data_IF_413360916143
#
_entry.id   IF_413360916143
#
_cell.length_a   1.000
_cell.length_b   1.000
_cell.length_c   1.000
_cell.angle_alpha   90.00
_cell.angle_beta   90.00
_cell.angle_gamma   90.00
#
_symmetry.space_group_name_H-M   'P 1'
#
loop_
_entity.id
_entity.type
_entity.pdbx_description
1 polymer ?
#
# COMPACT_ATOMS: atom_id res chain seq x y z
N UNK A 1 -51.60 -9.42 40.18
CA UNK A 1 -51.17 -8.73 41.10
C UNK A 1 -49.77 -8.19 41.82
N UNK A 2 -49.58 -7.21 42.43
CA UNK A 2 -47.82 -6.80 42.65
C UNK A 2 -47.22 -6.13 41.51
N UNK A 3 -47.21 -4.65 41.49
CA UNK A 3 -46.18 -3.74 40.74
C UNK A 3 -45.00 -4.09 41.68
N UNK A 4 -43.62 -3.57 41.19
CA UNK A 4 -43.00 -2.94 41.90
C UNK A 4 -42.05 -2.24 41.16
N UNK A 5 -41.57 -0.66 41.13
CA UNK A 5 -41.34 0.37 40.89
C UNK A 5 -40.82 1.16 41.14
N UNK A 6 -39.32 2.21 40.85
CA UNK A 6 -38.77 2.98 41.05
C UNK A 6 -37.26 2.37 41.81
N UNK A 7 -36.39 3.10 41.35
CA UNK A 7 -35.76 5.10 41.33
C UNK A 7 -34.58 4.84 40.45
N UNK A 8 -34.78 6.09 39.54
CA UNK A 8 -33.81 6.72 39.04
C UNK A 8 -32.46 7.76 40.05
N UNK A 9 -31.59 7.65 39.77
CA UNK A 9 -30.54 8.50 40.05
C UNK A 9 -29.63 9.22 39.32
N UNK A 10 -30.17 10.10 38.49
CA UNK A 10 -29.36 11.91 37.86
C UNK A 10 -27.94 12.54 38.38
N UNK A 11 -27.10 12.64 37.55
CA UNK A 11 -25.57 13.28 38.09
C UNK A 11 -25.21 13.92 36.77
N UNK A 12 -25.42 15.52 36.56
CA UNK A 12 -24.90 16.57 35.82
C UNK A 12 -23.51 17.10 36.07
N UNK A 13 -22.87 17.11 35.52
CA UNK A 13 -22.16 18.35 35.87
C UNK A 13 -21.25 18.31 34.28
N UNK A 14 -21.52 19.55 33.54
CA UNK A 14 -21.04 20.84 34.03
C UNK A 14 -19.46 21.19 34.30
N UNK A 15 -18.00 21.94 33.72
CA UNK A 15 -18.40 22.79 32.34
C UNK A 15 -17.23 23.63 32.11
N UNK A 16 -16.91 23.85 30.89
CA UNK A 16 -15.63 24.57 30.37
C UNK A 16 -14.43 24.54 30.59
N UNK A 17 -13.38 24.66 29.94
CA UNK A 17 -13.26 25.80 29.04
C UNK A 17 -12.01 25.46 28.21
N UNK A 18 -11.96 26.29 27.11
CA UNK A 18 -10.96 26.15 26.32
C UNK A 18 -10.04 27.79 26.45
N UNK A 19 -8.64 27.01 26.34
CA UNK A 19 -7.31 27.74 26.46
C UNK A 19 -7.09 28.23 25.00
N UNK A 20 -7.04 29.87 25.02
CA UNK A 20 -6.37 30.52 23.98
C UNK A 20 -5.55 30.39 23.48
N UNK A 21 -4.72 30.12 22.19
CA UNK A 21 -3.60 30.45 21.76
C UNK A 21 -2.94 31.48 22.16
N UNK A 22 -1.85 31.74 21.85
CA UNK A 22 -0.81 33.06 21.82
C UNK A 22 0.51 32.30 21.02
N UNK A 23 0.46 32.77 19.84
CA UNK A 23 1.52 32.69 19.01
C UNK A 23 1.98 33.85 18.64
N UNK A 24 3.10 34.37 18.88
CA UNK A 24 3.20 36.25 18.74
C UNK A 24 3.81 35.77 17.47
N UNK A 25 3.29 36.88 16.18
CA UNK A 25 3.40 37.15 15.21
C UNK A 25 4.98 37.85 15.14
N UNK A 26 5.81 37.36 14.55
CA UNK A 26 6.73 37.57 13.68
C UNK A 26 7.10 38.11 12.28
N UNK A 27 6.81 39.08 11.71
CA UNK A 27 6.67 39.69 10.79
C UNK A 27 8.17 40.00 10.44
N UNK A 28 8.66 39.27 9.72
CA UNK A 28 9.69 39.35 8.45
C UNK A 28 9.19 39.25 7.17
N UNK A 29 8.88 40.47 6.32
CA UNK A 29 8.93 40.37 4.87
C UNK A 29 9.70 40.37 4.43
N UNK A 30 9.81 39.44 3.58
CA UNK A 30 10.73 39.60 2.56
C UNK A 30 9.88 39.41 1.31
N UNK A 31 9.65 40.16 0.30
CA UNK A 31 9.14 40.15 -0.89
C UNK A 31 10.38 39.01 -1.81
N UNK A 32 9.68 37.52 -1.63
CA UNK A 32 10.29 36.80 -2.93
C UNK A 32 9.53 36.33 -3.52
N UNK A 33 9.41 37.29 -5.03
CA UNK A 33 8.48 36.86 -6.21
C UNK A 33 8.84 35.00 -6.01
N UNK A 34 7.76 34.39 -5.68
CA UNK A 34 7.14 32.40 -5.43
C UNK A 34 6.31 32.42 -6.72
N UNK A 35 6.66 32.09 -7.96
CA UNK A 35 5.89 31.62 -9.05
C UNK A 35 5.52 30.23 -8.75
N UNK A 36 4.30 30.22 -8.06
CA UNK A 36 3.46 29.05 -7.98
C UNK A 36 3.59 28.57 -9.00
N UNK A 37 3.81 27.56 -9.32
CA UNK A 37 3.68 26.33 -10.01
C UNK A 37 2.31 25.38 -9.73
N UNK A 38 1.20 25.56 -10.80
CA UNK A 38 0.36 24.83 -10.35
C UNK A 38 0.72 22.84 -10.88
N UNK A 39 0.99 22.13 -10.09
CA UNK A 39 1.88 20.98 -10.20
C UNK A 39 2.11 19.98 -9.50
N UNK A 40 1.99 20.62 -7.98
CA UNK A 40 2.56 19.66 -6.88
C UNK A 40 1.41 18.48 -6.56
N UNK A 41 1.30 17.04 -6.88
CA UNK A 41 1.14 16.16 -5.75
C UNK A 41 0.29 16.56 -4.62
N UNK A 42 -0.97 16.33 -4.60
CA UNK A 42 -1.80 15.78 -3.43
C UNK A 42 -0.70 15.22 -2.06
N UNK A 43 -0.92 15.91 -1.45
CA UNK A 43 -0.24 15.22 -0.39
C UNK A 43 -1.19 13.99 0.15
N UNK A 44 0.11 13.12 0.19
CA UNK A 44 -0.60 11.78 0.99
C UNK A 44 -0.90 12.42 2.75
N UNK A 45 -2.09 11.94 2.70
CA UNK A 45 -2.76 12.18 4.17
C UNK A 45 -1.66 11.39 4.70
N UNK A 46 -1.46 11.66 5.61
CA UNK A 46 -0.67 10.78 7.15
C UNK A 46 -1.16 10.01 7.39
N UNK A 47 -1.38 8.77 7.06
CA UNK A 47 -2.28 7.85 7.50
C UNK A 47 -1.84 7.13 9.33
N UNK A 48 -2.77 7.90 9.87
CA UNK A 48 -2.01 7.89 11.03
C UNK A 48 -2.34 6.13 11.53
N UNK A 49 -1.49 5.61 12.13
CA UNK A 49 -0.91 4.23 12.93
C UNK A 49 -2.00 4.28 13.51
N UNK A 50 -3.24 2.71 13.86
CA UNK A 50 -3.81 2.68 14.73
C UNK A 50 -3.27 2.05 15.72
N UNK A 51 -3.73 1.76 17.01
CA UNK A 51 -3.44 0.37 18.05
C UNK A 51 -2.72 -0.76 17.56
N UNK A 52 -3.09 -1.11 16.90
CA UNK A 52 -2.69 -2.60 16.18
C UNK A 52 -1.12 -2.33 14.97
N UNK A 53 -1.47 -1.22 14.81
CA UNK A 53 -0.40 -0.88 13.85
C UNK A 53 -0.78 -0.57 12.05
N UNK A 54 -2.57 -0.80 12.12
CA UNK A 54 -2.79 -0.70 11.02
C UNK A 54 -3.05 0.72 10.53
N UNK A 55 -4.06 1.06 9.22
CA UNK A 55 -3.88 2.47 8.71
C UNK A 55 -5.31 2.90 9.50
N UNK A 56 -5.24 4.48 10.19
CA UNK A 56 -6.62 4.51 10.31
C UNK A 56 -7.62 5.61 9.54
N UNK A 57 -8.79 5.10 9.14
CA UNK A 57 -10.04 5.70 8.76
C UNK A 57 -10.65 6.68 9.52
N UNK A 58 -11.22 7.57 9.48
CA UNK A 58 -12.88 7.94 9.69
C UNK A 58 -13.76 8.39 8.77
N UNK A 59 -14.85 7.37 8.76
CA UNK A 59 -16.19 7.65 8.08
C UNK A 59 -17.49 7.75 8.87
N UNK A 60 -17.41 9.27 8.85
CA UNK A 60 -18.26 9.40 9.96
C UNK A 60 -18.04 9.37 11.48
N UNK A 61 -19.14 8.91 12.32
CA UNK A 61 -19.33 8.82 13.39
C UNK A 61 -18.24 7.96 14.21
N UNK A 62 -17.68 6.91 12.72
CA UNK A 62 -16.78 5.50 13.37
C UNK A 62 -15.82 6.01 13.11
N UNK A 63 -13.99 5.19 13.49
CA UNK A 63 -12.99 5.01 13.30
C UNK A 63 -12.93 3.72 12.80
N UNK A 64 -11.99 3.67 11.63
CA UNK A 64 -11.76 1.98 11.26
C UNK A 64 -10.44 1.88 11.16
N UNK A 65 -9.30 0.78 11.50
CA UNK A 65 -8.20 0.76 11.85
C UNK A 65 -8.29 -0.43 10.57
N UNK A 66 -7.57 -0.51 9.71
CA UNK A 66 -7.45 -1.71 8.57
C UNK A 66 -5.84 -1.89 8.67
N UNK A 67 -5.83 -3.06 8.64
CA UNK A 67 -4.60 -4.41 8.63
C UNK A 67 -4.44 -5.04 7.79
N UNK A 68 -3.45 -4.68 6.81
CA UNK A 68 -2.93 -5.43 5.57
C UNK A 68 -1.99 -6.06 5.78
N UNK A 69 -1.57 -7.62 5.84
CA UNK A 69 -1.07 -8.80 5.63
C UNK A 69 -0.96 -9.78 4.92
N UNK A 70 0.03 -10.41 5.10
CA UNK A 70 0.29 -11.38 3.77
C UNK A 70 -0.45 -12.36 4.03
N UNK A 71 -1.17 -12.14 5.02
CA UNK A 71 -2.47 -13.64 5.41
C UNK A 71 -3.80 -13.14 5.39
N UNK A 72 -3.93 -11.76 5.13
CA UNK A 72 -5.46 -11.27 4.66
C UNK A 72 -5.43 -10.08 5.09
N UNK A 73 -6.85 -9.63 5.68
CA UNK A 73 -7.07 -8.08 5.47
C UNK A 73 -8.04 -8.30 7.25
N UNK A 74 -7.97 -7.47 8.14
CA UNK A 74 -8.73 -7.20 9.69
C UNK A 74 -8.84 -5.99 9.97
N UNK A 75 -9.84 -5.54 9.99
CA UNK A 75 -10.39 -4.54 10.21
C UNK A 75 -11.34 -4.30 11.79
N UNK A 76 -10.84 -3.43 12.24
CA UNK A 76 -10.84 -2.95 13.79
C UNK A 76 -11.89 -1.60 13.96
N UNK A 77 -13.18 -1.94 14.23
CA UNK A 77 -13.80 -0.50 14.04
C UNK A 77 -13.68 0.57 15.71
N UNK A 78 -13.69 1.79 15.68
CA UNK A 78 -14.04 2.51 16.91
C UNK A 78 -14.90 3.40 16.70
N UNK A 79 -15.07 4.19 17.76
CA UNK A 79 -16.29 5.16 17.93
C UNK A 79 -15.38 6.30 17.70
N UNK A 80 -15.79 7.64 18.38
CA UNK A 80 -15.28 8.99 17.54
C UNK A 80 -14.26 9.26 19.40
N UNK A 81 -14.84 8.65 19.95
CA UNK A 81 -13.87 8.64 21.34
C UNK A 81 -12.47 7.63 21.36
N UNK A 82 -12.17 6.72 20.30
CA UNK A 82 -11.27 5.82 20.09
C UNK A 82 -11.39 4.33 21.03
N UNK A 83 -12.74 4.03 21.42
CA UNK A 83 -13.18 3.12 21.89
C UNK A 83 -13.76 1.99 21.15
N UNK A 84 -13.37 0.53 21.22
CA UNK A 84 -13.66 -0.22 20.34
C UNK A 84 -15.51 -0.40 20.07
N UNK A 85 -15.29 -0.83 18.93
CA UNK A 85 -17.42 -1.18 18.83
C UNK A 85 -17.20 -2.65 18.02
N UNK A 86 -18.24 -3.17 19.27
CA UNK A 86 -18.39 -4.86 18.62
C UNK A 86 -18.77 -5.19 17.44
N UNK A 87 -18.11 -6.07 16.85
CA UNK A 87 -18.57 -6.37 15.24
C UNK A 87 -19.11 -7.83 15.28
N UNK A 88 -19.79 -8.11 16.48
CA UNK A 88 -20.30 -9.60 16.24
C UNK A 88 -21.29 -10.05 15.26
N UNK A 89 -22.01 -8.71 15.02
CA UNK A 89 -23.48 -8.59 14.11
C UNK A 89 -23.01 -7.91 12.65
N UNK A 90 -21.57 -7.71 12.53
CA UNK A 90 -21.13 -6.77 11.92
C UNK A 90 -21.07 -8.01 10.46
N UNK A 91 -21.13 -7.52 9.35
CA UNK A 91 -20.58 -8.04 8.11
C UNK A 91 -20.18 -7.14 7.01
N UNK A 92 -19.27 -7.35 6.16
CA UNK A 92 -18.42 -6.49 5.60
C UNK A 92 -18.19 -7.35 4.08
N UNK A 93 -17.94 -6.56 2.76
CA UNK A 93 -16.99 -7.00 2.06
C UNK A 93 -15.69 -6.01 1.70
N UNK A 94 -14.90 -6.39 0.88
CA UNK A 94 -13.66 -5.54 0.40
C UNK A 94 -13.55 -5.88 -0.79
N UNK A 95 -13.33 -5.33 -1.47
CA UNK A 95 -12.41 -5.17 -3.45
C UNK A 95 -11.43 -4.65 -3.44
N UNK A 96 -10.47 -5.93 -3.57
CA UNK A 96 -8.73 -5.65 -3.75
C UNK A 96 -8.15 -5.27 -5.13
N UNK A 97 -7.98 -4.21 -5.42
CA UNK A 97 -7.05 -4.59 -6.81
C UNK A 97 -5.53 -4.26 -6.77
N UNK A 98 -4.97 -4.91 -7.21
CA UNK A 98 -3.54 -4.84 -7.26
C UNK A 98 -3.24 -3.74 -8.08
N UNK A 99 -2.00 -2.74 -7.81
CA UNK A 99 -1.34 -1.90 -8.84
C UNK A 99 -0.72 -2.37 -10.08
N UNK A 100 -1.00 -1.38 -11.21
CA UNK A 100 -0.89 -2.34 -12.60
C UNK A 100 -1.73 -3.46 -13.00
N UNK A 101 -3.13 -3.56 -12.28
CA UNK A 101 -3.97 -4.68 -12.47
C UNK A 101 -5.02 -3.77 -12.17
N UNK A 102 -6.15 -4.43 -13.66
CA UNK A 102 -7.38 -4.12 -13.64
C UNK A 102 -8.34 -5.15 -12.80
N UNK A 103 -8.29 -6.07 -13.22
CA UNK A 103 -8.65 -7.12 -12.25
C UNK A 103 -9.39 -6.76 -10.65
N UNK A 104 -10.42 -6.81 -10.22
CA UNK A 104 -10.86 -7.08 -8.40
C UNK A 104 -11.17 -8.22 -8.43
N UNK A 105 -11.12 -8.24 -7.24
CA UNK A 105 -11.26 -9.52 -6.10
C UNK A 105 -11.95 -8.91 -4.76
N UNK A 106 -13.14 -9.54 -4.83
CA UNK A 106 -13.84 -9.39 -3.55
C UNK A 106 -13.55 -10.24 -2.96
N UNK A 107 -13.41 -9.77 -1.61
CA UNK A 107 -13.79 -10.90 -0.20
C UNK A 107 -14.56 -10.63 0.69
N UNK A 108 -15.39 -11.64 1.14
CA UNK A 108 -16.18 -10.90 2.56
C UNK A 108 -15.44 -11.34 3.61
N UNK A 109 -16.03 -10.05 4.66
CA UNK A 109 -15.51 -10.07 5.83
C UNK A 109 -16.41 -10.16 7.16
N UNK A 110 -15.77 -11.18 7.73
CA UNK A 110 -16.59 -12.00 8.87
C UNK A 110 -15.88 -11.52 10.14
N UNK A 111 -16.62 -11.72 11.18
CA UNK A 111 -16.40 -11.37 12.69
C UNK A 111 -15.35 -12.97 13.03
N UNK A 112 -14.04 -12.61 13.69
CA UNK A 112 -12.90 -13.62 14.38
C UNK A 112 -13.27 -13.53 15.34
N UNK A 113 -14.40 -12.99 16.12
CA UNK A 113 -14.61 -12.98 17.82
C UNK A 113 -13.83 -12.27 18.94
N UNK A 114 -12.94 -11.74 18.00
CA UNK A 114 -11.71 -11.38 18.50
C UNK A 114 -11.71 -9.40 18.60
N UNK A 115 -12.98 -8.90 17.97
CA UNK A 115 -13.54 -7.35 17.47
C UNK A 115 -12.94 -7.20 16.33
N UNK A 116 -12.33 -8.11 15.25
CA UNK A 116 -12.22 -7.32 14.09
C UNK A 116 -12.69 -8.33 13.24
N UNK A 117 -13.42 -7.88 12.10
CA UNK A 117 -13.70 -8.19 10.76
C UNK A 117 -12.50 -8.66 9.76
N UNK A 118 -12.56 -10.33 9.54
CA UNK A 118 -11.31 -10.69 8.42
C UNK A 118 -12.25 -11.21 7.71
N UNK A 119 -10.97 -11.08 6.30
CA UNK A 119 -10.66 -11.59 5.71
C UNK A 119 -9.40 -12.30 5.10
N UNK A 120 -9.80 -14.02 5.28
CA UNK A 120 -8.34 -14.46 5.47
C UNK A 120 -8.00 -14.79 3.77
N UNK A 121 -6.94 -14.32 3.33
CA UNK A 121 -6.59 -14.07 1.89
C UNK A 121 -5.23 -14.39 1.84
N UNK A 122 -4.79 -14.91 0.90
CA UNK A 122 -3.03 -15.30 0.79
C UNK A 122 -2.77 -14.41 0.02
N UNK A 123 -2.13 -13.18 0.75
CA UNK A 123 -1.44 -11.97 -0.51
C UNK A 123 0.32 -12.24 -0.28
N UNK A 124 0.75 -13.24 0.11
CA UNK A 124 2.15 -13.55 -0.04
C UNK A 124 2.73 -13.07 -1.68
N UNK A 125 1.98 -12.91 -2.59
CA UNK A 125 2.46 -13.41 -4.08
C UNK A 125 2.85 -11.89 -4.35
N UNK A 126 1.46 -10.95 -3.77
CA UNK A 126 1.75 -9.68 -3.97
C UNK A 126 2.67 -8.67 -3.16
N UNK A 127 3.09 -9.48 -2.28
CA UNK A 127 4.05 -8.84 -1.19
C UNK A 127 5.21 -7.66 -1.75
N UNK A 128 5.11 -6.80 -1.11
CA UNK A 128 5.67 -4.99 -1.34
C UNK A 128 4.87 -4.17 -2.69
N UNK A 129 3.96 -5.00 -3.14
CA UNK A 129 2.94 -4.00 -3.74
C UNK A 129 1.69 -3.40 -3.49
N UNK A 130 1.59 -2.31 -3.78
CA UNK A 130 0.67 -1.22 -3.42
C UNK A 130 -0.92 -2.17 -4.06
N UNK A 131 -2.03 -2.26 -3.65
CA UNK A 131 -3.25 -2.11 -3.58
C UNK A 131 -4.15 -1.29 -3.15
N UNK A 132 -5.37 -1.32 -3.91
CA UNK A 132 -6.91 0.07 -3.98
C UNK A 132 -7.36 -1.18 -2.87
N UNK A 133 -7.78 -1.21 -2.07
CA UNK A 133 -8.46 -1.65 -1.00
C UNK A 133 -10.00 -0.72 -0.63
N UNK A 134 -11.42 -1.27 -1.38
CA UNK A 134 -12.45 -0.52 -1.34
C UNK A 134 -13.10 -1.62 -0.27
N UNK A 135 -13.69 -1.02 0.71
CA UNK A 135 -14.61 -1.63 1.60
C UNK A 135 -16.04 -0.92 1.91
N UNK A 136 -16.64 -2.25 1.87
CA UNK A 136 -18.30 -1.85 2.62
C UNK A 136 -18.38 -2.47 3.60
N UNK A 137 -18.81 -1.87 5.07
CA UNK A 137 -19.31 -2.64 6.15
C UNK A 137 -20.52 -2.29 6.66
N UNK A 138 -21.42 -3.15 7.21
CA UNK A 138 -22.84 -3.24 7.53
C UNK A 138 -23.07 -3.55 8.88
N UNK A 139 -23.97 -3.54 9.35
CA UNK A 139 -24.22 -4.21 11.04
C UNK A 139 -23.84 -4.14 12.05
N UNK A 140 -22.85 -2.70 11.94
CA UNK A 140 -21.99 -2.03 12.94
C UNK A 140 -22.72 -0.71 13.28
N UNK A 141 -23.30 -0.88 14.37
CA UNK A 141 -23.79 0.36 15.30
C UNK A 141 -25.02 1.02 14.21
N UNK A 142 -25.31 0.62 13.33
CA UNK A 142 -27.01 0.56 12.99
C UNK A 142 -26.26 0.79 11.43
N UNK A 143 -25.22 1.30 11.15
CA UNK A 143 -25.09 1.91 9.94
C UNK A 143 -24.32 1.17 9.13
N UNK A 144 -24.34 1.48 7.52
CA UNK A 144 -23.60 0.91 6.58
C UNK A 144 -22.58 1.98 6.53
N UNK A 145 -21.23 1.62 6.62
CA UNK A 145 -20.04 2.40 6.17
C UNK A 145 -19.58 1.99 4.91
N UNK A 146 -18.97 2.54 4.21
CA UNK A 146 -17.95 2.61 2.89
C UNK A 146 -16.64 3.43 3.13
N UNK A 147 -15.45 2.84 2.24
CA UNK A 147 -14.48 3.76 2.28
C UNK A 147 -13.59 3.06 1.25
N UNK A 148 -12.77 4.18 0.74
CA UNK A 148 -11.59 3.30 -0.34
C UNK A 148 -10.11 3.86 0.77
N UNK A 149 -9.12 2.83 0.24
CA UNK A 149 -7.74 3.33 0.77
C UNK A 149 -6.87 2.45 -0.21
N UNK A 150 -5.49 3.29 -0.56
CA UNK A 150 -4.21 2.42 -1.08
C UNK A 150 -3.26 2.25 0.18
N UNK A 151 -3.11 0.68 0.21
CA UNK A 151 -2.28 0.06 0.89
C UNK A 151 -1.30 -0.55 0.67
N UNK A 152 0.06 -1.08 0.75
CA UNK A 152 1.05 -2.04 0.40
C UNK A 152 1.20 -3.45 1.29
N UNK A 153 1.19 -4.23 0.55
CA UNK A 153 1.26 -5.57 1.65
C UNK A 153 2.47 -5.56 1.73
N UNK A 154 2.73 -5.95 3.04
CA UNK A 154 4.12 -5.89 3.70
C UNK A 154 4.98 -7.09 2.76
N UNK A 155 6.49 -6.66 2.47
CA UNK A 155 7.10 -7.44 2.29
C UNK A 155 7.25 -9.08 2.91
N UNK A 156 7.79 -10.13 2.73
CA UNK A 156 8.01 -10.93 3.59
C UNK A 156 9.42 -11.12 3.94
N UNK A 157 10.05 -11.56 5.23
CA UNK A 157 11.63 -11.52 5.75
C UNK A 157 12.17 -11.99 4.87
N UNK A 158 11.70 -12.90 3.55
CA UNK A 158 12.32 -13.90 2.64
C UNK A 158 13.11 -13.25 1.35
N UNK A 159 11.52 -12.16 1.24
CA UNK A 159 12.18 -11.08 -0.08
C UNK A 159 12.93 -10.50 0.18
N UNK A 160 13.02 -9.63 1.90
CA UNK A 160 13.72 -8.36 2.64
C UNK A 160 15.11 -9.05 2.45
N UNK A 161 15.38 -10.14 3.03
CA UNK A 161 16.67 -11.31 2.35
C UNK A 161 17.38 -10.93 0.95
N UNK A 162 16.48 -11.32 0.38
CA UNK A 162 16.50 -11.47 -1.13
C UNK A 162 16.91 -9.91 -1.58
N UNK A 163 16.42 -9.31 -0.96
CA UNK A 163 17.08 -8.03 -2.32
C UNK A 163 18.07 -7.62 -1.10
N UNK A 164 18.06 -7.42 0.04
CA UNK A 164 19.43 -7.31 0.29
C UNK A 164 20.89 -7.60 -0.23
N UNK A 165 20.41 -8.99 -0.15
CA UNK A 165 21.49 -9.78 -1.31
C UNK A 165 21.76 -9.63 -2.28
N UNK A 166 20.54 -8.93 -3.32
CA UNK A 166 20.68 -8.63 -4.75
C UNK A 166 21.56 -7.22 -4.77
N UNK A 167 21.32 -6.22 -4.00
CA UNK A 167 22.31 -4.96 -3.55
C UNK A 167 23.41 -5.33 -3.11
N UNK A 168 23.81 -6.12 -2.68
CA UNK A 168 25.35 -6.80 -2.36
C UNK A 168 26.62 -6.73 -3.70
N UNK A 169 25.45 -7.41 -4.47
CA UNK A 169 26.20 -8.62 -5.54
C UNK A 169 26.17 -7.26 -6.44
N UNK A 170 25.38 -6.53 -6.80
CA UNK A 170 25.76 -5.30 -8.12
C UNK A 170 26.80 -4.09 -7.29
N UNK A 171 27.24 -4.11 -6.90
CA UNK A 171 28.55 -2.92 -6.72
C UNK A 171 29.35 -3.25 -8.22
N UNK A 172 29.73 -2.46 -8.94
CA UNK A 172 30.60 -2.33 -9.62
C UNK A 172 32.28 -1.89 -9.48
N UNK A 173 32.99 -3.03 -9.20
CA UNK A 173 34.14 -3.27 -9.04
C UNK A 173 35.18 -2.39 -9.49
N UNK A 174 35.43 -0.84 -9.45
CA UNK A 174 35.74 0.21 -9.34
C UNK A 174 37.49 -0.45 -9.63
N UNK A 175 37.84 -1.62 -10.14
CA UNK A 175 39.19 -1.95 -9.90
C UNK A 175 39.43 -2.01 -11.38
N UNK A 176 40.48 -1.10 -12.17
CA UNK A 176 41.69 -1.45 -12.89
C UNK A 176 41.66 -0.46 -13.88
N UNK A 177 42.21 0.93 -13.70
CA UNK A 177 42.81 1.61 -14.24
C UNK A 177 44.23 2.13 -13.21
N UNK A 178 45.09 0.92 -13.31
CA UNK A 178 46.35 2.09 -12.92
C UNK A 178 46.76 3.31 -14.11
N UNK A 179 46.53 4.31 -13.23
CA UNK A 179 46.98 5.60 -14.04
C UNK A 179 48.67 5.56 -13.84
N UNK A 180 49.89 5.14 -14.34
CA UNK A 180 50.72 5.46 -13.86
C UNK A 180 51.35 6.89 -14.17
N UNK A 181 51.73 7.72 -13.30
CA UNK A 181 52.55 9.45 -13.66
C UNK A 181 53.04 9.25 -14.14
N UNK A 182 53.54 9.22 -15.19
CA UNK A 182 54.89 9.91 -16.10
C UNK A 182 54.26 11.71 -16.20
N UNK A 183 55.66 12.20 -15.24
CA UNK A 183 55.73 13.86 -15.49
C UNK A 183 56.21 13.94 -16.81
N UNK A 184 55.72 15.27 -17.81
CA UNK A 184 57.15 15.62 -18.06
C UNK A 184 56.91 17.19 -18.07
N UNK A 185 58.47 17.89 -17.37
CA UNK A 185 58.93 19.08 -16.96
C UNK A 185 59.11 19.74 -18.54
N UNK A 186 59.10 20.85 -18.60
CA UNK A 186 59.67 22.20 -19.46
C UNK A 186 58.72 22.99 -19.89
N UNK A 187 58.48 24.09 -19.98
CA UNK A 187 59.69 25.17 -19.85
C UNK A 187 59.79 25.91 -20.76
N UNK A 188 59.34 27.50 -21.38
CA UNK A 188 59.56 28.18 -22.17
C UNK A 188 58.46 28.67 -23.59
N UNK A 189 57.75 29.77 -23.58
CA UNK A 189 58.24 31.08 -24.70
C UNK A 189 57.59 30.86 -26.28
N UNK A 190 56.85 32.15 -26.45
CA UNK A 190 57.07 32.47 -27.71
C UNK A 190 56.31 32.07 -28.67
N UNK A 191 55.04 32.72 -29.31
CA UNK A 191 54.54 33.36 -30.81
C UNK A 191 54.55 31.94 -31.69
N UNK A 192 53.76 32.69 -32.54
CA UNK A 192 53.18 32.40 -33.88
C UNK A 192 52.33 31.03 -34.15
N UNK A 193 50.91 31.05 -34.70
CA UNK A 193 50.48 30.41 -36.12
C UNK A 193 51.15 28.82 -36.11
N UNK A 194 50.52 28.30 -36.00
CA UNK A 194 49.88 27.21 -36.75
C UNK A 194 48.62 26.55 -37.19
N UNK A 195 47.71 26.67 -37.98
CA UNK A 195 46.73 26.04 -38.81
C UNK A 195 46.60 24.30 -37.89
N UNK A 196 45.96 23.67 -37.25
CA UNK A 196 45.70 22.52 -37.37
C UNK A 196 43.74 22.07 -37.35
N UNK A 197 43.45 21.58 -38.89
CA UNK A 197 42.30 20.99 -39.44
C UNK A 197 42.60 19.75 -38.34
N UNK A 198 41.95 19.44 -37.36
CA UNK A 198 41.34 17.93 -37.05
C UNK A 198 40.35 17.37 -37.60
N UNK A 199 40.78 16.47 -38.68
CA UNK A 199 39.51 15.63 -38.89
C UNK A 199 39.22 14.49 -38.62
N UNK A 200 38.70 14.63 -37.71
CA UNK A 200 38.14 12.91 -36.95
C UNK A 200 37.17 12.37 -37.89
N UNK A 201 38.04 11.07 -38.50
CA UNK A 201 37.35 9.79 -39.39
C UNK A 201 36.46 9.09 -37.72
N UNK A 202 35.50 8.54 -37.92
CA UNK A 202 34.38 8.04 -36.74
C UNK A 202 34.19 6.46 -37.90
N UNK A 203 34.74 5.49 -37.16
CA UNK A 203 34.63 4.07 -37.81
C UNK A 203 33.91 3.27 -37.31
N UNK A 204 32.59 3.39 -38.00
CA UNK A 204 31.66 2.05 -37.62
C UNK A 204 32.32 0.76 -37.06
N UNK A 205 32.07 0.12 -35.65
CA UNK A 205 32.51 -1.25 -35.35
C UNK A 205 31.02 -1.93 -35.26
N UNK A 206 30.56 -2.70 -35.89
CA UNK A 206 29.43 -3.98 -35.45
C UNK A 206 29.87 -4.66 -35.20
N UNK A 207 29.17 -5.33 -34.19
CA UNK A 207 29.25 -6.84 -33.76
C UNK A 207 28.61 -6.65 -32.54
N UNK A 208 27.81 -8.20 -32.43
CA UNK A 208 27.07 -9.33 -32.83
C UNK A 208 26.10 -10.19 -31.81
N UNK A 209 24.84 -10.09 -33.05
CA UNK A 209 23.92 -10.66 -32.87
C UNK A 209 24.57 -12.04 -32.20
N UNK A 210 24.08 -12.59 -30.57
CA UNK A 210 23.91 -14.02 -30.23
C UNK A 210 22.14 -13.80 -30.11
N UNK A 211 21.39 -14.73 -30.73
CA UNK A 211 21.43 -16.38 -30.95
C UNK A 211 20.10 -17.06 -29.83
N UNK A 212 19.24 -16.94 -29.05
CA UNK A 212 18.71 -17.52 -28.37
C UNK A 212 17.40 -18.18 -29.11
N UNK A 213 17.31 -19.93 -28.96
CA UNK A 213 16.00 -20.24 -29.79
C UNK A 213 14.90 -20.38 -28.89
N UNK A 214 14.15 -20.39 -29.42
CA UNK A 214 12.87 -20.24 -29.37
C UNK A 214 12.42 -21.78 -28.53
N UNK A 215 12.06 -21.49 -27.02
CA UNK A 215 11.31 -22.72 -26.34
C UNK A 215 10.22 -22.82 -26.92
N UNK A 216 10.12 -24.14 -27.28
CA UNK A 216 8.62 -24.74 -27.73
C UNK A 216 7.96 -24.87 -26.11
N UNK A 217 6.71 -24.41 -26.89
CA UNK A 217 5.31 -24.49 -25.78
C UNK A 217 5.02 -25.61 -25.55
N UNK A 218 4.85 -26.15 -24.39
CA UNK A 218 3.93 -27.40 -24.03
C UNK A 218 2.35 -27.09 -23.68
N UNK A 219 1.32 -27.11 -24.90
CA UNK A 219 0.23 -26.63 -23.94
C UNK A 219 -0.57 -27.54 -23.32
N UNK A 220 -0.63 -28.11 -22.18
CA UNK A 220 -1.07 -28.88 -21.49
C UNK A 220 -2.54 -27.95 -21.41
N UNK A 221 -3.92 -28.38 -21.68
CA UNK A 221 -4.90 -28.41 -21.45
C UNK A 221 -5.71 -29.13 -20.44
N UNK A 222 -6.02 -28.79 -19.07
CA UNK A 222 -6.61 -29.89 -18.17
C UNK A 222 -7.95 -30.04 -18.64
N UNK A 223 -8.08 -31.40 -18.69
CA UNK A 223 -9.80 -31.57 -18.85
C UNK A 223 -11.08 -31.17 -18.20
N UNK A 224 -12.06 -30.88 -19.12
CA UNK A 224 -13.24 -30.44 -18.25
C UNK A 224 -13.96 -31.53 -17.47
N UNK A 225 -14.22 -31.34 -16.55
CA UNK A 225 -15.03 -32.19 -15.17
C UNK A 225 -16.10 -32.20 -16.19
N UNK A 226 -16.55 -34.03 -15.60
CA UNK A 226 -17.71 -34.63 -16.01
C UNK A 226 -18.65 -34.19 -14.98
N UNK A 227 -19.96 -33.81 -15.74
CA UNK A 227 -21.25 -33.38 -14.48
C UNK A 227 -21.67 -34.29 -14.14
N UNK A 228 -21.87 -34.46 -12.34
CA UNK A 228 -22.61 -35.03 -11.18
C UNK A 228 -23.82 -35.10 -11.89
N UNK A 229 -24.47 -36.50 -12.10
CA UNK A 229 -26.13 -36.37 -11.47
C UNK A 229 -26.51 -36.49 -10.68
N UNK A 230 -27.39 -35.30 -10.66
CA UNK A 230 -27.86 -35.14 -8.87
C UNK A 230 -29.10 -36.70 -8.69
N UNK A 231 -29.35 -37.38 -7.71
CA UNK A 231 -30.20 -38.01 -7.22
C UNK A 231 -31.74 -36.99 -7.52
N UNK A 232 -32.78 -38.17 -7.90
CA UNK A 232 -33.89 -37.57 -7.44
C UNK A 232 -34.27 -37.68 -6.34
N UNK A 233 -35.48 -36.68 -5.68
CA UNK A 233 -35.91 -36.91 -4.41
C UNK A 233 -36.85 -37.93 -4.15
N UNK A 234 -36.82 -38.76 -3.65
CA UNK A 234 -37.89 -39.59 -3.36
C UNK A 234 -38.86 -38.81 -2.54
N UNK A 235 -40.28 -39.53 -3.64
CA UNK A 235 -41.60 -38.99 -3.49
C UNK A 235 -42.27 -39.41 -2.35
N UNK A 236 -42.00 -39.10 -0.44
CA UNK A 236 -43.16 -40.10 -0.10
C UNK A 236 -44.44 -39.73 -0.30
N UNK A 237 -45.07 -41.02 -0.29
CA UNK A 237 -46.37 -40.63 -0.27
C UNK A 237 -46.85 -41.09 1.21
N UNK A 238 -47.84 -40.41 2.17
CA UNK A 238 -47.97 -40.86 3.09
C UNK A 238 -50.04 -40.78 3.17
N UNK A 239 -49.89 -42.19 3.84
CA UNK A 239 -51.99 -42.35 3.76
C UNK A 239 -52.98 -41.52 3.81
#
# INVERSE_FOLDING_TARGET
>A
MKRTLIITAFSLAMSASSVFGQSIQSQHQHAGHNHTMPGMTQAREATQAGPHGGSLKQSGNLQTETIVSQGGLEIFVYDRAGQPVSVDRGRGAVSVRVEGNAKRYRYDLLPDGKGALTAPVNLSQIAGRQIDVDVQLVGIAASTISFNEVATVPASEQQLAAAAIARKNSAPSAESRSAAWVIPSQSMSTDRSSTFAVRAVWTRSSRTRLGMPPVARRSRSPQRPKPMQRPLPHRRFVP
#
